data_IF_019961938169
#
_entry.id   IF_019961938169
#
_cell.length_a   1.000
_cell.length_b   1.000
_cell.length_c   1.000
_cell.angle_alpha   90.00
_cell.angle_beta   90.00
_cell.angle_gamma   90.00
#
_symmetry.space_group_name_H-M   'P 1'
#
loop_
_entity.id
_entity.type
_entity.pdbx_description
1 polymer ?
#
# COMPACT_ATOMS: atom_id res chain seq x y z
N UNK A 1 -28.76 28.94 -3.96
CA UNK A 1 -28.44 28.87 -2.85
C UNK A 1 -26.56 28.18 -2.51
N UNK A 2 -26.10 28.73 -2.32
CA UNK A 2 -24.54 28.79 -2.08
C UNK A 2 -24.17 28.13 -0.85
N UNK A 3 -23.74 27.16 -0.97
CA UNK A 3 -23.70 26.62 0.96
C UNK A 3 -21.96 26.67 1.33
N UNK A 4 -21.53 27.52 1.25
CA UNK A 4 -20.20 27.27 2.08
C UNK A 4 -19.76 26.47 3.22
N UNK A 5 -19.80 25.74 3.28
CA UNK A 5 -19.16 24.70 4.16
C UNK A 5 -17.57 24.87 4.57
N UNK A 6 -17.27 25.58 5.75
CA UNK A 6 -15.89 25.75 6.25
C UNK A 6 -15.88 24.78 7.69
N UNK A 7 -15.34 23.87 7.80
CA UNK A 7 -15.34 22.85 8.59
C UNK A 7 -13.97 21.87 7.95
N UNK A 8 -12.82 22.41 8.43
CA UNK A 8 -11.90 21.17 8.01
C UNK A 8 -11.91 19.99 6.54
N UNK A 9 -11.58 20.72 5.53
CA UNK A 9 -11.20 20.39 5.06
C UNK A 9 -11.80 18.66 3.95
N UNK A 10 -12.82 18.64 3.22
CA UNK A 10 -12.65 16.76 2.75
C UNK A 10 -11.30 16.57 2.07
N UNK A 11 -11.08 15.55 3.06
CA UNK A 11 -9.51 14.74 3.33
C UNK A 11 -9.15 14.33 1.37
N UNK A 12 -10.38 13.81 0.84
CA UNK A 12 -10.07 13.82 -0.61
C UNK A 12 -11.35 14.14 -1.64
N UNK A 13 -11.25 14.60 -2.46
CA UNK A 13 -12.62 14.23 -3.51
C UNK A 13 -12.76 12.76 -3.91
N UNK A 14 -14.42 13.17 -3.93
CA UNK A 14 -14.92 11.34 -4.48
C UNK A 14 -14.25 11.02 -6.00
N UNK A 15 -13.68 11.67 -6.69
CA UNK A 15 -12.97 11.07 -7.71
C UNK A 15 -11.46 10.57 -7.72
N UNK A 16 -10.49 11.01 -6.26
CA UNK A 16 -9.62 10.72 -5.75
C UNK A 16 -9.62 9.35 -5.08
N UNK A 17 -10.64 9.42 -4.14
CA UNK A 17 -11.30 8.71 -3.46
C UNK A 17 -11.02 7.24 -4.23
N UNK A 18 -11.83 7.30 -4.84
CA UNK A 18 -11.85 5.93 -6.03
C UNK A 18 -10.50 5.22 -6.78
N UNK A 19 -10.09 6.57 -7.18
CA UNK A 19 -8.53 6.17 -7.98
C UNK A 19 -7.86 5.64 -6.30
N UNK A 20 -7.85 5.83 -5.41
CA UNK A 20 -6.87 5.57 -4.51
C UNK A 20 -7.21 3.97 -3.67
N UNK A 21 -8.70 3.79 -3.93
CA UNK A 21 -9.28 2.34 -3.76
C UNK A 21 -8.37 1.51 -5.01
N UNK A 22 -8.63 1.73 -6.43
CA UNK A 22 -7.77 1.48 -7.40
C UNK A 22 -6.35 0.90 -7.37
N UNK A 23 -6.24 2.19 -7.06
CA UNK A 23 -4.52 1.86 -6.06
C UNK A 23 -4.24 1.13 -5.05
N UNK A 24 -5.20 0.87 -4.24
CA UNK A 24 -5.24 -0.09 -3.11
C UNK A 24 -5.22 -1.50 -3.70
N UNK A 25 -6.01 -2.12 -4.32
CA UNK A 25 -6.38 -3.31 -5.32
C UNK A 25 -5.34 -3.58 -5.85
N UNK A 26 -4.37 -2.21 -6.72
CA UNK A 26 -3.00 -2.94 -7.64
C UNK A 26 -1.73 -3.04 -6.52
N UNK A 27 -1.50 -2.10 -5.45
CA UNK A 27 -0.89 -2.40 -4.61
C UNK A 27 -0.66 -3.68 -3.57
N UNK A 28 -2.05 -4.15 -3.76
CA UNK A 28 -2.22 -5.30 -3.41
C UNK A 28 -1.75 -6.80 -4.16
N UNK A 29 -1.83 -6.45 -5.43
CA UNK A 29 -0.68 -7.47 -6.27
C UNK A 29 0.73 -7.54 -6.16
N UNK A 30 1.22 -6.01 -5.90
CA UNK A 30 2.65 -6.02 -5.96
C UNK A 30 2.89 -6.34 -4.83
N UNK A 31 2.17 -6.28 -3.28
CA UNK A 31 2.69 -6.57 -1.99
C UNK A 31 2.70 -7.96 -1.95
N UNK A 32 2.08 -9.24 -2.66
CA UNK A 32 1.91 -10.10 -3.01
C UNK A 32 3.25 -10.76 -4.13
N UNK A 33 3.31 -10.33 -4.87
CA UNK A 33 4.29 -10.50 -5.96
C UNK A 33 6.05 -9.89 -4.75
N UNK A 34 6.04 -8.96 -4.35
CA UNK A 34 6.99 -8.20 -3.45
C UNK A 34 7.80 -9.19 -2.71
N UNK A 35 6.40 -9.91 -1.90
CA UNK A 35 6.65 -10.65 -0.70
C UNK A 35 6.91 -12.46 -0.84
N UNK A 36 6.45 -12.65 -1.93
CA UNK A 36 6.43 -14.26 -2.47
C UNK A 36 8.05 -14.24 -2.50
N UNK A 37 8.73 -15.39 -1.54
CA UNK A 37 10.01 -15.60 -1.60
C UNK A 37 10.37 -16.53 -3.20
N UNK A 38 9.42 -17.09 -3.93
CA UNK A 38 9.87 -17.41 -4.81
C UNK A 38 10.11 -16.71 -5.86
N UNK A 39 9.74 -15.42 -5.71
CA UNK A 39 10.38 -14.07 -7.15
C UNK A 39 11.63 -13.68 -6.29
N UNK A 40 12.27 -13.93 -5.19
CA UNK A 40 13.38 -13.38 -4.33
C UNK A 40 14.54 -13.83 -5.52
N UNK A 41 15.69 -13.11 -5.44
CA UNK A 41 16.82 -13.82 -6.12
C UNK A 41 17.31 -14.92 -5.38
N UNK A 42 17.78 -16.18 -5.68
CA UNK A 42 18.23 -17.24 -5.28
C UNK A 42 16.81 -17.90 -4.63
N UNK A 43 16.14 -17.81 -5.08
CA UNK A 43 14.81 -19.10 -4.67
C UNK A 43 15.52 -20.43 -5.34
N UNK A 44 15.14 -21.18 -4.13
CA UNK A 44 15.24 -22.94 -4.07
C UNK A 44 17.07 -23.08 -3.69
N UNK A 45 17.90 -21.73 -3.57
CA UNK A 45 18.82 -22.12 -3.30
C UNK A 45 19.50 -21.99 -1.47
N UNK A 46 20.03 -22.56 -0.91
CA UNK A 46 20.89 -21.90 0.49
C UNK A 46 21.66 -21.06 0.69
N UNK A 47 21.11 -20.35 1.34
CA UNK A 47 22.57 -19.01 1.73
C UNK A 47 23.90 -19.29 1.18
N UNK A 48 24.09 -20.08 1.88
CA UNK A 48 25.51 -20.95 1.27
C UNK A 48 25.96 -20.74 -0.06
N UNK A 49 25.10 -21.32 -0.81
CA UNK A 49 25.35 -21.46 -2.30
C UNK A 49 25.11 -20.07 -2.81
N UNK A 50 24.72 -18.88 -2.42
CA UNK A 50 24.35 -17.98 -3.47
C UNK A 50 26.19 -16.97 -3.03
N UNK A 51 26.67 -16.66 -4.41
CA UNK A 51 27.25 -15.80 -4.77
C UNK A 51 27.09 -14.27 -3.41
N UNK A 52 28.06 -13.55 -3.07
CA UNK A 52 27.91 -12.22 -2.65
C UNK A 52 27.23 -10.88 -3.01
N UNK A 53 27.12 -11.49 -4.53
CA UNK A 53 26.18 -10.35 -4.98
C UNK A 53 24.69 -10.84 -4.93
N UNK A 54 24.77 -12.45 -5.44
CA UNK A 54 23.55 -12.12 -5.11
C UNK A 54 22.21 -12.69 -3.30
N UNK A 55 23.57 -12.52 -2.80
CA UNK A 55 23.10 -12.34 -1.14
C UNK A 55 22.58 -11.01 -1.19
N UNK A 56 23.24 -9.61 -1.89
CA UNK A 56 22.78 -8.63 -1.60
C UNK A 56 21.92 -8.13 -1.86
N UNK A 57 21.35 -8.78 -3.41
CA UNK A 57 20.14 -8.53 -4.49
C UNK A 57 19.34 -9.53 -3.54
N UNK A 58 18.72 -10.30 -2.69
CA UNK A 58 18.10 -11.26 -2.02
C UNK A 58 17.68 -10.57 -0.46
N UNK A 59 18.80 -9.50 -0.38
CA UNK A 59 18.65 -8.38 0.57
C UNK A 59 17.58 -7.56 0.29
N UNK A 60 18.03 -7.37 -0.86
CA UNK A 60 17.09 -5.62 -1.29
C UNK A 60 15.75 -6.47 -1.75
N UNK A 61 15.46 -7.52 -2.25
CA UNK A 61 14.40 -8.35 -2.69
C UNK A 61 13.23 -8.25 -0.95
N UNK A 62 13.84 -8.77 -0.03
CA UNK A 62 13.44 -8.73 1.17
C UNK A 62 12.80 -6.74 1.55
N UNK A 63 13.62 -6.17 1.68
CA UNK A 63 13.51 -4.61 1.65
C UNK A 63 12.34 -3.92 0.87
N UNK A 64 12.14 -4.38 -0.86
CA UNK A 64 11.26 -3.95 -1.39
C UNK A 64 9.97 -4.91 -0.65
N UNK A 65 9.63 -5.70 -0.62
CA UNK A 65 8.48 -6.70 0.34
C UNK A 65 8.23 -5.46 0.90
N UNK A 66 8.99 -5.30 2.05
CA UNK A 66 8.47 -4.63 3.37
C UNK A 66 8.24 -2.95 2.83
N UNK A 67 8.94 -2.36 2.18
CA UNK A 67 9.06 -1.11 1.70
C UNK A 67 7.55 -1.20 1.10
N UNK A 68 6.75 -1.62 0.26
CA UNK A 68 5.76 -2.06 -0.26
C UNK A 68 4.78 -2.26 0.38
N UNK A 69 4.79 -2.99 1.25
CA UNK A 69 3.80 -3.26 2.31
C UNK A 69 3.16 -2.05 3.48
N UNK A 70 4.70 -1.35 3.80
CA UNK A 70 4.36 0.21 4.14
C UNK A 70 3.40 0.78 3.45
N UNK A 71 3.45 0.47 2.13
CA UNK A 71 2.88 1.64 1.49
C UNK A 71 1.42 1.17 1.41
N UNK A 72 0.80 -0.12 0.84
CA UNK A 72 -0.37 -0.57 1.13
C UNK A 72 -1.20 0.07 2.71
N UNK A 73 -0.16 -0.17 3.81
CA UNK A 73 -0.67 -0.04 4.83
C UNK A 73 -0.87 1.45 5.19
N UNK A 74 -0.03 2.52 4.29
CA UNK A 74 -0.55 4.14 4.96
C UNK A 74 -2.07 4.03 3.68
N UNK A 75 -2.28 3.63 2.24
CA UNK A 75 -3.04 3.56 1.92
C UNK A 75 -4.54 3.04 2.21
N UNK A 76 -4.30 1.80 2.72
CA UNK A 76 -5.57 1.36 3.67
C UNK A 76 -5.76 2.03 4.57
N UNK A 77 -4.80 2.60 5.44
CA UNK A 77 -5.29 3.55 6.66
C UNK A 77 -5.93 4.78 6.08
N UNK A 78 -5.55 5.55 4.74
CA UNK A 78 -6.48 6.88 4.42
C UNK A 78 -7.90 6.43 4.16
N UNK A 79 -8.18 5.11 3.57
CA UNK A 79 -9.20 4.66 2.68
C UNK A 79 -10.10 5.01 4.32
N UNK A 80 -9.75 3.50 5.34
CA UNK A 80 -10.40 4.31 6.58
C UNK A 80 -11.20 4.61 7.09
N UNK A 81 -9.77 6.22 7.29
CA UNK A 81 -9.82 7.26 7.67
C UNK A 81 -11.12 8.25 7.36
N UNK A 82 -11.56 8.36 5.94
CA UNK A 82 -12.45 8.40 4.93
C UNK A 82 -13.75 7.63 5.25
N UNK A 83 -13.74 6.74 5.60
CA UNK A 83 -15.16 5.79 5.55
C UNK A 83 -15.73 6.22 6.87
N UNK A 84 -14.82 6.32 8.11
CA UNK A 84 -15.46 6.71 9.02
C UNK A 84 -15.73 7.60 8.98
N UNK A 85 -15.26 9.00 8.32
CA UNK A 85 -15.77 10.41 8.37
C UNK A 85 -16.68 10.65 7.82
N UNK A 86 -17.25 9.80 6.75
CA UNK A 86 -18.65 9.99 5.89
C UNK A 86 -19.94 9.43 6.66
N UNK A 87 -19.24 8.09 7.13
CA UNK A 87 -20.41 7.67 8.54
C UNK A 87 -21.17 8.50 9.36
N UNK A 88 -20.17 9.10 10.26
CA UNK A 88 -20.21 10.10 11.32
C UNK A 88 -21.20 11.35 10.80
N UNK A 89 -20.65 11.36 9.70
CA UNK A 89 -21.95 13.06 8.73
C UNK A 89 -22.71 12.14 8.31
N UNK A 90 -23.43 11.38 8.26
CA UNK A 90 -24.87 10.48 7.79
C UNK A 90 -25.71 10.48 9.50
N UNK A 91 -24.95 10.45 10.41
CA UNK A 91 -25.94 10.35 11.51
C UNK A 91 -26.15 11.36 12.41
N UNK A 92 -25.69 12.55 11.70
CA UNK A 92 -25.76 14.45 12.38
C UNK A 92 -27.27 14.46 11.59
#
# INVERSE_FOLDING_TARGET
MHFIFFGIGEILRQDQYEKIQEISERLADVVIADADPVNWTGDGKLPKELTKDERGDAYWCRKMAVATLSVMMRVSNLIGVIQRQTNDGSEA
#
